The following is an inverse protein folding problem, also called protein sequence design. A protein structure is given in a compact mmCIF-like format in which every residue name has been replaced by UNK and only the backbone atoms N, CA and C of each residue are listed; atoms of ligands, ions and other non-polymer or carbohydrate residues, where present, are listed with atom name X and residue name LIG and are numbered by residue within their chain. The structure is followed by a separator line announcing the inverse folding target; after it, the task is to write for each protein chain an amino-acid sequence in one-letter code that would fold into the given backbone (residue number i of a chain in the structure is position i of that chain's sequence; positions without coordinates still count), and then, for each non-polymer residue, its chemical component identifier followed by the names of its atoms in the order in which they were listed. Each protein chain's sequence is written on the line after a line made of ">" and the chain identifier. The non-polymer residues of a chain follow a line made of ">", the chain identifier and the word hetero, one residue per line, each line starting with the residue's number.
data_IF_851945075220
#
_entry.id   IF_851945075220
#
_cell.length_a   1.000
_cell.length_b   1.000
_cell.length_c   1.000
_cell.angle_alpha   90.00
_cell.angle_beta   90.00
_cell.angle_gamma   90.00
#
_symmetry.space_group_name_H-M   'P 1'
#
loop_
_entity.id
_entity.type
_entity.pdbx_description
1 polymer ?
#
# COMPACT_ATOMS: atom_id res chain seq x y z
N UNK A 1 3.92 4.50 1.53
CA UNK A 1 3.25 5.63 2.19
C UNK A 1 2.33 5.88 0.57
N UNK A 2 1.07 5.46 1.53
CA UNK A 2 -0.38 5.54 0.61
C UNK A 2 -1.19 7.01 1.16
N UNK A 3 -0.63 7.85 2.66
CA UNK A 3 -1.77 8.67 2.89
C UNK A 3 -1.86 9.90 1.92
N UNK A 4 -1.27 10.30 1.24
CA UNK A 4 -1.90 11.45 -0.19
C UNK A 4 -2.88 10.83 -0.85
N UNK A 5 -2.43 9.31 -1.73
CA UNK A 5 -3.64 8.86 -2.51
C UNK A 5 -5.05 8.43 -1.34
N UNK A 6 -4.86 8.39 -0.43
CA UNK A 6 -5.79 8.29 0.27
C UNK A 6 -6.84 9.23 0.52
N UNK A 7 -6.41 10.46 0.88
CA UNK A 7 -7.09 11.55 0.79
C UNK A 7 -7.81 11.58 -0.73
N UNK A 8 -7.34 11.60 -1.56
CA UNK A 8 -8.22 11.50 -3.11
C UNK A 8 -9.45 11.30 -3.21
N UNK A 9 -9.59 9.92 -2.46
CA UNK A 9 -10.30 9.25 -2.89
C UNK A 9 -11.46 9.84 -1.64
N UNK A 10 -11.43 10.47 -0.72
CA UNK A 10 -12.36 11.33 0.08
C UNK A 10 -12.81 10.12 0.59
N UNK A 11 -14.19 10.42 1.81
CA UNK A 11 -14.21 9.98 2.96
C UNK A 11 -15.83 9.80 2.81
N UNK A 12 -16.82 8.47 2.79
CA UNK A 12 -16.14 6.78 2.82
C UNK A 12 -15.17 6.77 1.25
N UNK A 13 -14.02 6.20 1.49
CA UNK A 13 -13.59 5.58 0.21
C UNK A 13 -14.38 5.66 -0.95
N UNK A 14 -14.25 6.18 -1.84
CA UNK A 14 -15.41 5.46 -2.66
C UNK A 14 -15.71 4.28 -3.26
N UNK A 15 -16.50 3.20 -2.89
CA UNK A 15 -17.18 2.21 -2.92
C UNK A 15 -16.59 1.59 -4.47
N UNK A 16 -16.86 2.93 -5.09
CA UNK A 16 -16.86 2.18 -6.67
C UNK A 16 -15.55 2.61 -7.40
N UNK A 17 -14.94 3.22 -6.63
CA UNK A 17 -13.34 3.71 -7.56
C UNK A 17 -12.54 2.67 -7.65
N UNK A 18 -12.32 1.74 -8.47
CA UNK A 18 -11.70 0.52 -8.33
C UNK A 18 -10.84 1.02 -10.25
N UNK A 19 -9.38 0.02 -10.06
CA UNK A 19 -7.96 0.15 -10.74
C UNK A 19 -7.50 1.67 -10.73
N UNK A 20 -7.36 2.26 -9.24
CA UNK A 20 -7.11 3.49 -8.79
C UNK A 20 -5.47 3.15 -9.34
N UNK A 21 -4.61 4.29 -10.12
CA UNK A 21 -3.65 4.50 -10.48
C UNK A 21 -3.00 5.07 -9.90
N UNK A 22 -1.24 5.51 -10.31
CA UNK A 22 -0.43 5.94 -9.30
C UNK A 22 -0.71 7.47 -9.51
N UNK A 23 -0.89 7.87 -10.76
CA UNK A 23 -1.38 9.06 -11.81
C UNK A 23 -2.44 9.94 -10.95
N UNK A 24 -3.16 9.43 -10.54
CA UNK A 24 -4.11 10.22 -9.53
C UNK A 24 -3.28 11.44 -8.57
N UNK A 25 -4.14 12.53 -8.84
CA UNK A 25 -3.21 13.79 -8.23
C UNK A 25 -3.31 13.33 -6.30
N UNK A 26 -2.22 13.80 -5.68
CA UNK A 26 -2.18 13.69 -4.27
C UNK A 26 -2.78 14.82 -3.51
N UNK A 27 -3.93 14.45 -2.75
CA UNK A 27 -4.71 15.17 -2.20
C UNK A 27 -5.09 15.05 -1.04
N UNK A 28 -4.35 16.09 0.12
CA UNK A 28 -3.86 15.49 1.56
C UNK A 28 -5.60 15.88 2.20
N UNK A 29 -6.22 16.38 1.77
CA UNK A 29 -7.35 17.06 2.41
C UNK A 29 -7.10 18.11 3.92
N UNK A 30 -7.26 17.77 4.86
CA UNK A 30 -7.54 18.15 5.88
C UNK A 30 -6.58 17.44 7.10
N UNK A 31 -6.17 15.96 6.58
CA UNK A 31 -5.23 15.34 7.47
C UNK A 31 -3.82 15.83 7.34
N UNK A 32 -3.49 16.28 8.74
CA UNK A 32 -1.95 16.34 8.61
C UNK A 32 -1.18 15.68 8.41
N UNK A 33 -1.55 14.48 8.54
CA UNK A 33 -0.39 13.15 8.42
C UNK A 33 -0.69 13.22 6.84
N UNK A 34 -1.66 13.10 5.91
CA UNK A 34 -1.21 12.96 4.78
C UNK A 34 -0.42 13.79 3.63
N UNK A 35 -0.99 15.15 4.49
CA UNK A 35 -0.34 16.55 4.08
C UNK A 35 1.01 16.22 4.43
N UNK A 36 1.70 15.70 5.19
CA UNK A 36 3.21 15.49 5.50
C UNK A 36 4.02 14.70 4.64
N UNK A 37 2.87 13.26 4.06
CA UNK A 37 3.19 12.76 2.88
C UNK A 37 3.43 12.75 1.29
N UNK A 38 2.12 13.87 1.12
CA UNK A 38 2.29 14.76 0.05
C UNK A 38 3.46 15.87 -0.08
N UNK A 39 3.77 16.53 1.33
CA UNK A 39 5.11 17.56 1.18
C UNK A 39 6.18 16.17 0.57
N UNK A 40 6.68 15.50 1.89
CA UNK A 40 7.45 14.44 1.23
C UNK A 40 7.57 13.75 -0.55
N UNK A 41 6.52 13.82 -0.82
CA UNK A 41 6.85 13.58 -1.74
C UNK A 41 7.37 14.47 -3.16
N UNK A 42 6.47 15.62 -2.98
CA UNK A 42 7.21 17.09 -3.68
C UNK A 42 8.51 17.22 -3.38
N UNK A 43 8.84 17.16 -2.13
CA UNK A 43 10.93 17.36 -2.20
C UNK A 43 11.41 16.40 -2.52
N UNK A 44 11.30 15.28 -2.36
CA UNK A 44 11.48 13.88 -3.01
C UNK A 44 11.64 14.21 -5.11
N UNK A 45 10.47 14.99 -5.51
CA UNK A 45 10.47 15.23 -6.58
C UNK A 45 11.54 16.68 -7.35
N UNK A 46 11.80 16.95 -6.57
CA UNK A 46 12.48 18.61 -6.55
C UNK A 46 13.93 18.21 -6.35
N UNK A 47 14.35 16.93 -5.29
CA UNK A 47 15.45 16.22 -5.56
C UNK A 47 16.19 15.63 -6.32
N UNK A 48 14.99 14.89 -7.16
CA UNK A 48 15.30 14.01 -8.28
C UNK A 48 15.44 15.19 -9.45
N UNK A 49 14.83 16.57 -9.75
CA UNK A 49 14.94 17.52 -10.59
C UNK A 49 16.21 18.08 -10.63
N UNK A 50 16.64 18.54 -9.80
CA UNK A 50 17.84 19.05 -9.17
C UNK A 50 18.98 18.45 -9.05
N UNK A 51 19.13 17.00 -8.89
CA UNK A 51 20.30 15.89 -8.43
C UNK A 51 20.12 14.83 -9.69
N UNK A 52 21.40 14.53 -10.50
CA UNK A 52 21.26 13.04 -10.88
C UNK A 52 21.37 11.78 -9.87
N UNK A 53 19.88 11.59 -9.79
CA UNK A 53 19.78 11.02 -8.79
C UNK A 53 18.18 10.17 -8.90
N UNK A 54 17.68 8.87 -8.75
CA UNK A 54 16.59 8.54 -9.14
C UNK A 54 15.96 8.25 -7.83
N UNK A 55 14.77 8.78 -7.49
CA UNK A 55 13.75 8.49 -6.32
C UNK A 55 12.77 7.81 -6.60
N UNK A 56 12.92 6.16 -6.29
CA UNK A 56 11.37 5.70 -6.20
C UNK A 56 10.51 5.74 -4.91
N UNK A 57 9.73 6.04 -4.96
CA UNK A 57 8.42 6.14 -3.85
C UNK A 57 7.96 5.06 -3.59
N UNK A 58 7.75 4.18 -3.14
CA UNK A 58 7.31 3.01 -2.60
C UNK A 58 5.38 3.15 -1.57
N UNK A 59 4.98 2.88 -2.06
CA UNK A 59 3.25 3.14 -1.11
C UNK A 59 3.13 2.06 -0.80
N UNK A 60 3.00 1.90 0.40
CA UNK A 60 2.35 1.12 1.12
C UNK A 60 1.59 0.88 2.19
N UNK A 61 0.39 0.43 2.86
CA UNK A 61 -0.66 0.12 3.23
C UNK A 61 -0.56 -1.00 4.25
N UNK A 62 -0.84 -1.20 5.19
CA UNK A 62 -1.50 -2.57 6.14
C UNK A 62 -0.39 -3.56 5.79
N UNK A 63 0.57 -3.29 6.34
CA UNK A 63 1.49 -4.81 6.45
C UNK A 63 0.75 -5.75 7.01
N UNK A 64 1.05 -7.17 6.51
CA UNK A 64 0.32 -8.54 7.14
C UNK A 64 1.50 -9.07 6.85
N UNK A 65 1.54 -10.57 7.78
CA UNK A 65 2.26 -11.97 7.46
C UNK A 65 1.58 -12.36 6.79
N UNK A 66 2.42 -13.24 6.26
CA UNK A 66 2.04 -14.07 5.16
C UNK A 66 0.91 -15.40 5.47
N UNK A 67 1.08 -15.59 6.56
CA UNK A 67 0.07 -16.25 6.85
C UNK A 67 -0.60 -15.68 8.86
N UNK A 68 -1.83 -15.94 8.74
CA UNK A 68 -2.13 -15.02 9.56
C UNK A 68 -1.95 -15.96 11.43
N UNK A 69 -1.31 -17.63 11.38
CA UNK A 69 -1.18 -18.33 12.24
C UNK A 69 0.55 -18.25 12.51
N UNK A 70 1.32 -16.94 11.58
CA UNK A 70 2.64 -17.34 11.84
C UNK A 70 3.14 -17.01 13.35
N UNK A 71 4.22 -17.78 13.96
CA UNK A 71 3.89 -17.54 14.95
C UNK A 71 5.12 -15.99 15.41
N UNK A 72 5.58 -15.60 14.47
CA UNK A 72 6.57 -14.57 14.79
C UNK A 72 5.55 -13.38 15.14
N UNK A 73 4.33 -13.55 14.46
CA UNK A 73 3.29 -12.45 14.60
C UNK A 73 2.14 -12.42 15.88
N UNK A 74 2.72 -13.87 16.39
CA UNK A 74 1.48 -13.95 17.33
C UNK A 74 0.94 -12.95 18.38
N UNK A 75 1.84 -12.39 18.56
CA UNK A 75 1.93 -10.93 19.76
C UNK A 75 0.88 -9.94 19.39
N UNK A 76 1.75 -10.00 17.92
CA UNK A 76 1.02 -8.58 17.08
C UNK A 76 -0.67 -9.20 16.96
N UNK A 77 -0.87 -10.18 16.31
CA UNK A 77 -2.51 -10.74 16.30
C UNK A 77 -3.10 -10.90 17.60
N UNK A 78 -2.08 -11.17 18.85
CA UNK A 78 -2.95 -10.90 19.90
C UNK A 78 -3.35 -9.44 20.20
N UNK A 79 -2.58 -8.56 20.01
CA UNK A 79 -2.87 -6.78 20.21
C UNK A 79 -4.26 -6.55 19.65
N UNK A 80 -4.30 -6.90 18.21
CA UNK A 80 -5.15 -6.99 17.17
C UNK A 80 -6.61 -7.42 17.48
N UNK A 81 -6.45 -8.90 18.36
CA UNK A 81 -8.06 -9.02 18.83
C UNK A 81 -8.17 -8.44 20.00
N UNK A 82 -7.05 -8.26 20.83
CA UNK A 82 -7.20 -7.61 22.05
C UNK A 82 -7.83 -6.08 22.47
N UNK A 83 -7.34 -5.45 21.09
CA UNK A 83 -8.08 -4.43 20.48
C UNK A 83 -9.52 -4.21 20.21
N UNK A 84 -10.19 -5.11 19.42
CA UNK A 84 -11.29 -5.60 18.94
C UNK A 84 -12.07 -5.56 19.89
N UNK A 85 -11.82 -6.85 21.15
CA UNK A 85 -12.73 -7.02 22.05
C UNK A 85 -13.22 -5.72 22.80
N UNK A 86 -12.41 -5.16 22.86
CA UNK A 86 -12.33 -3.46 23.86
C UNK A 86 -13.32 -2.50 23.37
N UNK A 87 -14.10 -2.88 21.98
CA UNK A 87 -14.94 -2.40 21.11
C UNK A 87 -14.16 -0.76 20.67
N UNK A 88 -12.83 -0.51 20.96
CA UNK A 88 -12.42 0.59 20.42
C UNK A 88 -12.57 1.10 18.60
N UNK A 89 -12.61 0.27 18.28
CA UNK A 89 -13.14 0.39 16.69
C UNK A 89 -14.31 -0.98 16.30
N UNK A 90 -15.29 -0.22 16.12
CA UNK A 90 -16.31 -0.75 15.17
C UNK A 90 -15.73 -1.37 13.64
N UNK A 91 -14.96 -2.43 13.64
CA UNK A 91 -14.41 -3.13 12.40
C UNK A 91 -15.78 -3.14 11.72
N UNK A 92 -16.73 -2.42 10.85
CA UNK A 92 -17.78 -2.67 10.08
C UNK A 92 -17.15 -3.83 9.13
N UNK A 93 -16.97 -5.74 9.90
CA UNK A 93 -17.18 -6.38 9.07
C UNK A 93 -15.86 -6.60 8.11
N UNK A 94 -16.02 -7.72 7.36
CA UNK A 94 -15.06 -8.12 6.09
C UNK A 94 -15.15 -7.14 5.12
N UNK A 95 -15.95 -6.34 4.40
CA UNK A 95 -15.86 -5.40 3.65
C UNK A 95 -15.46 -4.46 3.98
N UNK A 96 -14.48 -3.80 5.05
CA UNK A 96 -13.47 -3.16 5.14
C UNK A 96 -12.33 -3.50 5.67
N UNK A 97 -12.24 -4.84 4.67
CA UNK A 97 -10.71 -5.10 4.53
C UNK A 97 -9.64 -4.59 3.55
N UNK A 98 -9.33 -3.90 3.69
CA UNK A 98 -7.66 -3.25 3.35
C UNK A 98 -8.05 -3.13 2.18
N UNK A 99 -8.60 -2.04 1.61
CA UNK A 99 -8.53 -1.67 0.01
C UNK A 99 -6.80 -1.95 -0.84
N UNK A 100 -5.57 -1.75 0.32
CA UNK A 100 -4.44 -1.91 -0.07
C UNK A 100 -3.73 -2.52 0.96
N UNK A 101 -2.85 -3.49 1.00
CA UNK A 101 -2.43 -4.92 1.48
C UNK A 101 -1.63 -5.48 1.26
N UNK A 102 0.03 -5.40 1.94
CA UNK A 102 0.55 -6.00 1.71
C UNK A 102 1.27 -7.39 2.36
N UNK A 103 2.00 -8.69 2.03
CA UNK A 103 2.63 -9.17 3.25
C UNK A 103 3.57 -9.16 3.48
N UNK A 104 4.80 -8.77 4.89
CA UNK A 104 5.82 -8.37 4.94
C UNK A 104 6.77 -9.23 3.98
N UNK A 105 6.93 -10.22 3.82
CA UNK A 105 7.62 -11.09 2.38
C UNK A 105 7.26 -10.37 1.12
N UNK A 106 6.37 -10.01 0.81
CA UNK A 106 6.08 -9.30 -0.90
C UNK A 106 6.62 -7.46 -0.53
N UNK A 107 6.30 -7.04 0.19
CA UNK A 107 7.02 -5.88 0.68
C UNK A 107 8.61 -6.02 0.31
N UNK A 108 9.58 -6.56 1.24
CA UNK A 108 10.58 -6.71 0.84
C UNK A 108 11.09 -6.96 -0.29
N UNK A 109 10.79 -7.73 -1.03
CA UNK A 109 10.55 -7.70 -2.56
C UNK A 109 10.38 -6.39 -3.40
N UNK A 110 9.31 -6.04 -3.29
CA UNK A 110 9.42 -4.83 -3.79
C UNK A 110 10.41 -3.91 -3.48
N UNK A 111 10.54 -3.92 -2.49
CA UNK A 111 12.09 -2.97 -1.59
C UNK A 111 13.19 -3.48 -2.95
N UNK A 112 13.62 -4.82 -2.49
CA UNK A 112 14.37 -5.42 -3.44
C UNK A 112 14.37 -4.86 -5.59
N UNK A 113 13.27 -5.23 -6.22
CA UNK A 113 13.04 -4.56 -6.83
C UNK A 113 12.79 -3.53 -7.43
N UNK A 114 12.86 -2.40 -6.54
CA UNK A 114 13.14 -1.29 -6.58
C UNK A 114 14.49 -0.51 -6.57
N UNK A 115 15.72 -0.97 -5.78
CA UNK A 115 16.91 -1.10 -5.87
C UNK A 115 17.45 -1.60 -6.72
N UNK A 116 16.87 -2.87 -7.07
CA UNK A 116 18.04 -3.39 -8.78
C UNK A 116 17.00 -3.09 -9.91
N UNK A 117 16.44 -1.86 -9.80
CA UNK A 117 15.70 -1.48 -11.05
C UNK A 117 16.78 -0.74 -11.63
N UNK A 118 17.02 -1.29 -13.30
CA UNK A 118 17.19 -0.32 -14.93
C UNK A 118 16.57 0.95 -14.59
N UNK A 119 17.49 1.91 -14.06
CA UNK A 119 16.89 2.93 -14.00
C UNK A 119 16.77 3.69 -15.29
N UNK A 120 17.39 3.06 -16.37
CA UNK A 120 16.77 3.56 -18.04
C UNK A 120 15.79 3.32 -18.39
N UNK A 121 14.88 2.34 -17.87
CA UNK A 121 13.60 2.05 -18.23
C UNK A 121 12.71 3.01 -17.33
N UNK A 122 13.17 3.56 -16.42
CA UNK A 122 12.12 4.53 -15.63
C UNK A 122 11.66 5.69 -16.92
N UNK A 123 10.57 6.01 -16.83
CA UNK A 123 10.16 7.19 -17.54
C UNK A 123 10.79 9.07 -17.16
N UNK A 124 11.01 8.46 -15.59
CA UNK A 124 11.76 9.88 -15.27
C UNK A 124 12.26 9.38 -13.98
N UNK A 125 13.06 10.23 -13.35
CA UNK A 125 13.44 10.45 -11.98
C UNK A 125 13.40 10.21 -11.09
N UNK A 126 11.77 10.67 -11.08
CA UNK A 126 10.69 10.12 -9.71
C UNK A 126 10.08 9.58 -9.90
N UNK A 127 9.80 8.73 -9.42
CA UNK A 127 8.88 7.45 -9.78
C UNK A 127 8.21 7.43 -8.31
N UNK A 128 6.57 7.28 -8.44
CA UNK A 128 5.47 6.17 -7.89
C UNK A 128 5.19 5.28 -7.65
N UNK A 129 5.23 4.14 -6.72
CA UNK A 129 4.60 3.24 -7.07
C UNK A 129 3.72 2.49 -5.79
N UNK A 130 2.65 1.88 -6.55
CA UNK A 130 1.61 0.96 -5.36
C UNK A 130 2.27 -0.53 -5.64
N UNK A 131 2.83 -0.39 -4.40
CA UNK A 131 2.99 -2.06 -3.66
C UNK A 131 2.09 -2.70 -3.05
N UNK A 132 1.49 -3.34 -3.74
CA UNK A 132 0.05 -3.72 -3.24
C UNK A 132 0.02 -5.61 -3.52
N UNK A 133 -0.52 -6.39 -2.79
CA UNK A 133 -0.99 -8.18 -3.29
C UNK A 133 -1.82 -7.88 -4.57
N UNK A 134 -2.30 -8.79 -5.26
CA UNK A 134 -2.97 -8.92 -5.76
C UNK A 134 -4.23 -8.96 -5.10
N UNK A 135 -5.19 -8.14 -4.69
CA UNK A 135 -6.41 -8.17 -4.25
C UNK A 135 -7.54 -8.47 -5.03
N UNK A 136 -8.83 -9.25 -4.76
CA UNK A 136 -9.60 -9.76 -5.42
C UNK A 136 -10.60 -8.54 -6.00
N UNK A 137 -10.43 -7.17 -5.04
CA UNK A 137 -11.30 -6.28 -5.34
C UNK A 137 -10.80 -5.21 -6.38
N UNK A 138 -9.62 -5.70 -6.76
CA UNK A 138 -8.63 -4.69 -8.05
C UNK A 138 -8.78 -2.99 -7.81
N UNK A 139 -8.92 -2.98 -6.25
CA UNK A 139 -9.00 -1.27 -5.92
C UNK A 139 -7.78 -0.36 -6.41
N UNK A 140 -6.88 -0.92 -6.20
CA UNK A 140 -5.34 -0.17 -6.54
C UNK A 140 -4.66 -1.08 -7.51
N UNK A 141 -3.95 -0.66 -8.40
CA UNK A 141 -2.82 -0.99 -9.74
C UNK A 141 -1.84 -1.35 -8.93
N UNK A 142 -1.48 -2.51 -8.96
CA UNK A 142 0.26 -2.46 -9.06
C UNK A 142 0.71 -3.17 -10.46
N UNK A 143 0.38 -2.76 -11.21
CA UNK A 143 0.64 -2.36 -12.90
C UNK A 143 1.81 -2.32 -13.18
N UNK A 144 2.06 -1.05 -12.68
CA UNK A 144 3.22 0.47 -12.96
C UNK A 144 4.50 -1.15 -12.46
N UNK A 145 4.19 -0.94 -11.09
CA UNK A 145 5.53 -1.72 -10.44
C UNK A 145 5.89 -3.03 -11.21
N UNK A 146 4.77 -3.76 -11.19
CA UNK A 146 4.97 -4.99 -12.19
C UNK A 146 5.89 -4.92 -13.59
N UNK A 147 5.43 -3.60 -14.30
CA UNK A 147 5.93 -3.70 -15.83
C UNK A 147 7.07 -3.01 -15.13
N UNK A 148 7.40 -2.03 -14.33
CA UNK A 148 8.63 -0.99 -14.85
C UNK A 148 9.84 -1.75 -13.70
N UNK A 149 9.42 -2.44 -12.65
CA UNK A 149 10.31 -2.68 -11.61
C UNK A 149 10.04 -4.37 -11.47
N UNK A 150 9.35 -5.05 -12.19
CA UNK A 150 9.51 -6.76 -12.20
C UNK A 150 9.00 -7.15 -10.75
N UNK A 151 8.30 -6.25 -10.26
CA UNK A 151 7.55 -6.66 -8.73
C UNK A 151 6.13 -7.74 -9.20
N UNK A 152 6.58 -8.96 -8.86
CA UNK A 152 5.43 -9.46 -8.72
C UNK A 152 4.91 -10.31 -7.11
N UNK A 153 4.00 -9.92 -6.44
CA UNK A 153 3.41 -10.40 -5.23
C UNK A 153 3.47 -11.85 -5.61
N UNK A 154 3.68 -12.80 -4.08
CA UNK A 154 3.74 -14.11 -4.36
C UNK A 154 3.21 -14.73 -3.39
N UNK A 155 2.52 -13.58 -2.17
CA UNK A 155 1.99 -13.91 -1.23
C UNK A 155 0.38 -13.60 -1.53
N UNK A 156 -1.01 -14.59 -1.46
CA UNK A 156 -1.71 -14.46 -1.28
C UNK A 156 -2.23 -14.03 0.13
N UNK A 157 -3.33 -12.84 -0.09
CA UNK A 157 -4.42 -12.54 1.40
C UNK A 157 -5.73 -13.39 1.58
N UNK A 158 -5.91 -14.37 0.70
CA UNK A 158 -6.95 -15.04 0.46
C UNK A 158 -7.40 -15.28 2.01
N UNK A 159 -6.56 -15.80 3.00
CA UNK A 159 -6.51 -16.35 4.32
C UNK A 159 -7.28 -15.39 4.71
N UNK A 160 -7.17 -14.29 4.35
CA UNK A 160 -7.47 -13.36 5.62
C UNK A 160 -9.27 -12.50 5.36
N UNK A 161 -9.69 -13.14 3.98
CA UNK A 161 -10.74 -12.59 3.61
C UNK A 161 -11.62 -14.02 3.92
N UNK A 162 -11.31 -15.51 3.59
CA UNK A 162 -11.86 -16.49 4.14
C UNK A 162 -12.46 -16.50 5.82
N UNK A 163 -11.32 -16.26 6.31
CA UNK A 163 -11.78 -16.20 7.91
C UNK A 163 -12.85 -15.15 8.67
N UNK A 164 -13.39 -14.08 7.77
CA UNK A 164 -14.46 -13.70 7.66
C UNK A 164 -15.34 -13.98 7.46
N UNK A 165 -15.61 -15.24 6.93
CA UNK A 165 -16.79 -15.37 6.18
C UNK A 165 -17.11 -17.04 7.13
N UNK A 166 -16.49 -16.89 8.46
CA UNK A 166 -16.63 -17.95 9.45
C UNK A 166 -17.52 -17.66 10.46
N UNK A 167 -17.72 -15.92 10.43
CA UNK A 167 -18.49 -15.21 11.73
C UNK A 167 -19.84 -15.15 10.79
#
# INVERSE_FOLDING_TARGET
>A
NTGPHFAVTGKPYHTYDFGIVEEVPAHSGTDLYALSKAAGQEICRLFAEQHPIHVLCMLFLNFRPAHPDDPRWAKLWEQIRRRRRLGRRRFRGPRDLIPFAITFPDAARAIRCALEADTHKLPSRNEIFFATADLPHGKYSNAKARRLLGFQPQDTLEVYYRESLKT
#
